data_IF_057480111427
#
_entry.id   IF_057480111427
#
_cell.length_a   1.000
_cell.length_b   1.000
_cell.length_c   1.000
_cell.angle_alpha   90.00
_cell.angle_beta   90.00
_cell.angle_gamma   90.00
#
_symmetry.space_group_name_H-M   'P 1'
#
loop_
_entity.id
_entity.type
_entity.pdbx_description
1 polymer ?
#
# COMPACT_ATOMS: atom_id res chain seq x y z
N UNK A 1 22.68 12.70 15.95
CA UNK A 1 22.02 12.12 14.07
C UNK A 1 21.22 10.90 14.36
N UNK A 2 21.90 9.49 14.84
CA UNK A 2 21.53 8.50 14.75
C UNK A 2 19.32 8.56 15.95
N UNK A 3 19.52 9.10 16.29
CA UNK A 3 17.99 9.11 17.43
C UNK A 3 17.23 9.56 16.66
N UNK A 4 17.17 10.62 15.78
CA UNK A 4 16.60 11.52 15.05
C UNK A 4 15.74 10.32 14.08
N UNK A 5 16.83 10.19 13.24
CA UNK A 5 16.18 9.19 12.44
C UNK A 5 15.48 7.69 12.93
N UNK A 6 15.56 7.24 14.24
CA UNK A 6 14.78 6.32 15.03
C UNK A 6 13.19 6.86 15.25
N UNK A 7 12.98 7.78 16.06
CA UNK A 7 12.05 8.39 16.09
C UNK A 7 11.26 8.80 14.37
N UNK A 8 11.86 9.21 13.36
CA UNK A 8 11.10 9.09 12.16
C UNK A 8 10.06 7.99 11.98
N UNK A 9 10.86 6.64 11.88
CA UNK A 9 10.58 5.84 11.56
C UNK A 9 9.54 5.10 12.39
N UNK A 10 9.23 5.74 13.27
CA UNK A 10 8.90 5.46 14.50
C UNK A 10 7.22 6.09 14.41
N UNK A 11 7.27 7.35 14.05
CA UNK A 11 6.25 7.92 14.06
C UNK A 11 5.48 7.58 12.37
N UNK A 12 6.09 7.03 11.34
CA UNK A 12 5.72 6.63 9.93
C UNK A 12 5.07 5.07 10.34
N UNK A 13 5.96 4.52 11.62
CA UNK A 13 5.01 2.91 11.68
C UNK A 13 4.03 3.27 12.76
N UNK A 14 3.60 4.46 13.31
CA UNK A 14 2.70 4.40 14.20
C UNK A 14 1.56 5.16 13.74
N UNK A 15 1.64 6.16 12.36
CA UNK A 15 0.72 6.34 11.59
C UNK A 15 0.29 5.46 11.00
N UNK A 16 0.78 4.36 10.51
CA UNK A 16 0.38 3.26 9.70
C UNK A 16 -0.33 2.19 10.88
N UNK A 17 -0.52 2.44 12.04
CA UNK A 17 -0.84 1.38 13.03
C UNK A 17 -1.81 1.83 13.65
N UNK A 18 -1.99 3.42 13.83
CA UNK A 18 -3.58 4.23 14.02
C UNK A 18 -4.35 4.43 13.04
N UNK A 19 -3.98 3.89 11.58
CA UNK A 19 -4.80 4.43 10.54
C UNK A 19 -5.85 2.58 10.48
N UNK A 20 -5.04 1.60 10.57
CA UNK A 20 -5.54 0.49 10.88
C UNK A 20 -6.88 0.36 11.57
N UNK A 21 -6.55 1.40 12.76
CA UNK A 21 -8.18 1.41 13.80
C UNK A 21 -9.21 1.90 13.88
N UNK A 22 -9.05 2.86 12.29
CA UNK A 22 -10.60 3.49 12.38
C UNK A 22 -10.93 3.09 10.57
N UNK A 23 -12.03 2.02 10.61
CA UNK A 23 -12.65 2.12 9.38
C UNK A 23 -11.75 1.21 8.63
N UNK A 24 -12.06 -0.44 8.44
CA UNK A 24 -10.79 -0.93 7.76
C UNK A 24 -10.88 -1.14 5.98
N UNK A 25 -11.77 -0.47 5.40
CA UNK A 25 -12.20 -0.48 4.19
C UNK A 25 -13.19 0.72 3.69
N UNK A 26 -12.77 2.13 4.40
CA UNK A 26 -12.88 3.69 3.32
C UNK A 26 -11.98 3.64 2.23
N UNK A 27 -12.43 4.43 1.39
CA UNK A 27 -11.81 5.12 -0.34
C UNK A 27 -12.01 6.11 -0.37
N UNK A 28 -12.35 7.05 0.79
CA UNK A 28 -13.10 8.49 0.16
C UNK A 28 -12.06 9.50 -0.61
N UNK A 29 -10.66 9.77 -0.54
CA UNK A 29 -10.01 10.33 -1.10
C UNK A 29 -9.50 9.98 -2.90
N UNK A 30 -9.81 8.01 -2.46
CA UNK A 30 -9.51 7.28 -3.90
C UNK A 30 -11.05 7.89 -4.94
N UNK A 31 -12.26 8.05 -4.35
CA UNK A 31 -13.17 8.35 -4.98
C UNK A 31 -13.73 9.43 -4.99
N UNK A 32 -12.59 10.60 -4.84
CA UNK A 32 -12.90 11.98 -5.23
C UNK A 32 -13.09 12.19 -6.82
N UNK A 33 -13.66 13.01 -7.58
CA UNK A 33 -14.22 13.17 -8.80
C UNK A 33 -12.65 13.27 -9.09
N UNK A 34 -11.70 14.50 -8.86
CA UNK A 34 -10.37 14.89 -9.39
C UNK A 34 -9.04 13.68 -9.50
N UNK A 35 -9.82 12.88 -8.48
CA UNK A 35 -8.63 11.46 -8.90
C UNK A 35 -9.33 10.32 -9.29
N UNK A 36 -10.52 10.37 -9.64
CA UNK A 36 -11.52 9.03 -10.63
C UNK A 36 -10.46 9.01 -11.87
N UNK A 37 -9.68 10.24 -12.63
CA UNK A 37 -8.78 9.97 -13.76
C UNK A 37 -7.68 9.63 -13.44
N UNK A 38 -6.77 9.53 -11.99
CA UNK A 38 -5.97 9.09 -11.95
C UNK A 38 -5.85 7.43 -11.28
N UNK A 39 -7.02 6.62 -11.45
CA UNK A 39 -7.35 5.13 -11.12
C UNK A 39 -7.47 5.11 -12.31
N UNK A 40 -6.56 4.00 -13.19
CA UNK A 40 -6.37 3.08 -13.96
C UNK A 40 -7.51 2.24 -14.23
N UNK A 41 -7.93 1.63 -13.07
CA UNK A 41 -9.44 0.92 -12.65
C UNK A 41 -10.03 1.05 -11.49
N UNK A 42 -11.10 1.57 -11.37
CA UNK A 42 -11.83 1.86 -10.40
C UNK A 42 -11.93 0.55 -9.41
N UNK A 43 -11.90 -0.49 -9.90
CA UNK A 43 -12.01 -1.86 -8.81
C UNK A 43 -10.97 -2.08 -8.13
N UNK A 44 -9.97 -1.54 -8.47
CA UNK A 44 -8.28 -1.50 -8.20
C UNK A 44 -7.91 0.08 -7.68
N UNK A 45 -8.18 -0.06 -6.27
CA UNK A 45 -7.96 1.65 -5.65
C UNK A 45 -7.64 1.25 -4.12
N UNK A 46 -6.52 2.42 -3.67
CA UNK A 46 -5.96 2.11 -2.17
C UNK A 46 -6.93 2.70 -1.37
N UNK A 47 -7.15 1.64 0.14
CA UNK A 47 -7.67 2.16 1.21
C UNK A 47 -7.70 3.49 1.90
N UNK A 48 -8.20 4.46 2.55
CA UNK A 48 -7.74 5.69 2.94
C UNK A 48 -6.66 5.30 4.21
N UNK A 49 -6.74 4.36 4.90
CA UNK A 49 -5.52 3.75 5.92
C UNK A 49 -4.08 3.38 5.68
N UNK A 50 -4.11 2.65 4.28
CA UNK A 50 -2.87 2.50 3.93
C UNK A 50 -2.66 2.86 2.54
N UNK A 51 -3.16 4.11 1.95
CA UNK A 51 -3.04 4.58 0.85
C UNK A 51 -1.41 5.54 1.01
N UNK A 52 -0.94 5.21 0.07
CA UNK A 52 0.26 6.21 -0.08
C UNK A 52 0.16 7.73 -0.16
N UNK A 53 0.62 8.78 0.96
CA UNK A 53 0.23 10.16 0.39
C UNK A 53 1.84 10.75 0.61
N UNK A 54 1.23 11.61 -1.03
CA UNK A 54 2.70 12.32 -1.44
C UNK A 54 2.10 14.10 -0.55
N UNK A 55 3.68 14.63 -0.74
CA UNK A 55 3.71 16.04 -0.59
C UNK A 55 2.81 17.17 -1.26
N UNK A 56 2.05 17.91 -0.56
CA UNK A 56 0.81 18.19 -1.70
C UNK A 56 2.03 20.00 -2.25
N UNK A 57 1.11 19.91 -3.62
CA UNK A 57 1.52 20.75 -4.11
C UNK A 57 0.94 22.30 -4.23
N UNK A 58 1.59 23.34 -4.59
CA UNK A 58 0.70 24.38 -3.83
C UNK A 58 -0.04 24.85 -5.52
N UNK A 59 -1.47 25.14 -5.15
CA UNK A 59 -2.24 25.53 -6.24
C UNK A 59 -2.48 24.12 -6.79
N UNK A 60 -2.25 23.23 -6.69
CA UNK A 60 -2.74 21.78 -7.46
C UNK A 60 -3.62 20.86 -6.21
N UNK A 61 -4.65 20.95 -6.72
CA UNK A 61 -5.99 20.20 -5.81
C UNK A 61 -5.88 18.53 -5.68
N UNK A 62 -5.61 18.09 -4.10
CA UNK A 62 -5.49 16.43 -4.54
C UNK A 62 -3.85 15.55 -5.05
N UNK A 63 -2.99 16.58 -5.37
CA UNK A 63 -1.85 16.63 -5.66
C UNK A 63 -1.33 15.77 -4.93
N UNK A 64 -1.87 15.79 -3.15
CA UNK A 64 -0.90 14.46 -2.63
C UNK A 64 -1.58 12.75 -2.54
N UNK A 65 -2.28 12.59 -3.68
CA UNK A 65 -3.61 12.08 -4.49
C UNK A 65 -2.27 10.54 -4.78
N UNK A 66 -1.78 9.36 -5.06
CA UNK A 66 -1.70 8.95 -5.90
C UNK A 66 -2.18 7.13 -5.41
N UNK A 67 -2.50 6.18 -6.70
CA UNK A 67 -3.32 4.66 -6.36
C UNK A 67 -2.03 4.51 -6.27
N UNK A 68 -1.86 4.15 -5.10
CA UNK A 68 -0.97 3.30 -4.74
C UNK A 68 -0.90 3.12 -2.49
N UNK A 69 -0.51 2.07 -2.46
CA UNK A 69 -1.14 1.25 -1.23
C UNK A 69 0.37 0.87 -0.32
N UNK A 70 0.75 1.24 0.55
CA UNK A 70 1.32 0.46 1.86
C UNK A 70 1.60 -1.09 1.99
N UNK A 71 2.47 -1.92 1.74
CA UNK A 71 2.08 -3.47 1.98
C UNK A 71 3.39 -3.71 2.68
N UNK A 72 3.24 -4.69 3.84
CA UNK A 72 3.91 -4.65 5.01
C UNK A 72 4.42 -6.38 4.60
N UNK A 73 5.39 -6.67 4.01
CA UNK A 73 6.12 -7.47 3.62
C UNK A 73 6.67 -8.71 4.48
N UNK A 74 6.46 -8.16 5.96
CA UNK A 74 6.83 -9.42 7.15
C UNK A 74 5.53 -10.46 7.32
N UNK A 75 4.62 -9.97 6.72
CA UNK A 75 3.41 -10.80 6.77
C UNK A 75 3.14 -12.06 5.90
N UNK A 76 3.90 -11.72 5.01
CA UNK A 76 4.38 -12.85 3.45
C UNK A 76 5.02 -14.24 4.38
N UNK A 77 4.07 -15.04 4.66
CA UNK A 77 4.67 -16.84 5.31
C UNK A 77 5.51 -16.76 4.08
N UNK A 78 6.71 -17.46 4.38
CA UNK A 78 8.06 -18.02 3.63
C UNK A 78 7.05 -19.34 2.41
N UNK A 79 6.22 -19.81 3.23
CA UNK A 79 5.48 -20.74 2.52
C UNK A 79 4.91 -21.00 1.09
N UNK A 80 4.30 -19.58 0.67
CA UNK A 80 4.07 -19.03 -0.14
C UNK A 80 5.19 -18.48 -1.22
N UNK A 81 6.13 -18.64 -1.09
CA UNK A 81 7.38 -18.64 -2.15
C UNK A 81 7.46 -19.95 -2.55
N UNK A 82 6.88 -21.12 -2.07
CA UNK A 82 7.79 -22.51 -2.73
C UNK A 82 6.52 -23.08 -3.12
N UNK A 83 5.82 -22.88 -3.73
CA UNK A 83 4.52 -23.64 -4.81
C UNK A 83 4.61 -22.98 -6.01
N UNK A 84 5.63 -24.10 -6.78
CA UNK A 84 5.85 -24.08 -8.01
C UNK A 84 6.67 -25.71 -7.73
N UNK A 85 5.70 -27.16 -7.83
CA UNK A 85 6.25 -27.95 -8.02
C UNK A 85 6.62 -28.55 -9.52
N UNK A 86 7.43 -28.03 -10.10
CA UNK A 86 8.00 -28.43 -11.24
C UNK A 86 7.18 -29.24 -11.73
N UNK A 87 6.84 -29.35 -13.22
CA UNK A 87 6.49 -30.41 -14.15
C UNK A 87 7.79 -30.99 -14.31
N UNK A 88 7.89 -32.37 -13.24
CA UNK A 88 8.84 -33.74 -14.16
C UNK A 88 7.79 -34.43 -14.88
N UNK A 89 7.80 -34.50 -15.68
CA UNK A 89 7.29 -35.33 -16.95
C UNK A 89 7.67 -36.59 -16.64
N UNK A 90 7.57 -37.98 -16.43
CA UNK A 90 8.16 -38.98 -16.48
C UNK A 90 8.63 -39.50 -17.39
N UNK A 91 10.15 -39.63 -17.58
CA UNK A 91 10.82 -40.57 -18.60
C UNK A 91 11.59 -41.68 -18.13
N UNK A 92 11.09 -42.87 -18.16
CA UNK A 92 11.60 -43.84 -17.85
C UNK A 92 10.97 -44.97 -17.85
N UNK A 93 10.63 -46.17 -18.45
CA UNK A 93 11.46 -47.04 -18.71
C UNK A 93 10.79 -48.14 -18.19
#
# INVERSE_FOLDING_TARGET
>A
MFGRLIAEIKEESLRMKTAIKVETHSCRHASKTANKEKNQNMKCIPYDYNRVVLDSIEGVPDSDYINASHVDVKSLDPKRLHSHPGANGEYGK
#
